data_IF_867291326278
#
_entry.id   IF_867291326278
#
_cell.length_a   1.000
_cell.length_b   1.000
_cell.length_c   1.000
_cell.angle_alpha   90.00
_cell.angle_beta   90.00
_cell.angle_gamma   90.00
#
_symmetry.space_group_name_H-M   'P 1'
#
loop_
_entity.id
_entity.type
_entity.pdbx_description
1 polymer ?
#
# COMPACT_ATOMS: atom_id res chain seq x y z
N UNK A 1 30.84 24.84 0.15
CA UNK A 1 29.99 23.35 -0.38
C UNK A 1 30.16 24.02 -2.46
N UNK A 2 30.55 23.43 -3.23
CA UNK A 2 29.81 23.60 -4.61
C UNK A 2 28.17 23.94 -4.45
N UNK A 3 27.66 25.02 -5.16
CA UNK A 3 26.48 24.86 -5.46
C UNK A 3 25.75 23.57 -5.97
N UNK A 4 26.51 23.01 -7.27
CA UNK A 4 25.82 22.07 -7.79
C UNK A 4 25.79 20.97 -7.21
N UNK A 5 26.83 20.80 -5.97
CA UNK A 5 26.67 19.72 -5.32
C UNK A 5 25.57 19.96 -4.34
N UNK A 6 25.43 20.56 -3.95
CA UNK A 6 24.00 20.76 -2.99
C UNK A 6 22.97 20.79 -3.65
N UNK A 7 22.85 21.10 -5.12
CA UNK A 7 21.40 20.99 -6.08
C UNK A 7 21.52 19.29 -5.87
N UNK A 8 22.48 18.67 -6.67
CA UNK A 8 22.34 17.05 -6.58
C UNK A 8 21.93 16.65 -5.58
N UNK A 9 22.23 16.75 -4.44
CA UNK A 9 22.06 16.37 -3.28
C UNK A 9 20.57 16.79 -2.85
N UNK A 10 20.16 18.06 -2.74
CA UNK A 10 18.48 18.14 -2.69
C UNK A 10 17.80 17.54 -3.76
N UNK A 11 18.01 17.52 -4.58
CA UNK A 11 17.54 17.00 -5.85
C UNK A 11 17.42 15.17 -5.47
N UNK A 12 18.33 14.44 -5.39
CA UNK A 12 18.50 13.48 -4.69
C UNK A 12 17.48 12.75 -3.34
N UNK A 13 17.64 13.50 -2.67
CA UNK A 13 16.73 13.48 -1.46
C UNK A 13 15.26 13.68 -1.36
N UNK A 14 15.00 15.04 -2.41
CA UNK A 14 13.31 15.38 -2.24
C UNK A 14 12.51 14.48 -2.65
N UNK A 15 12.63 13.43 -3.98
CA UNK A 15 11.76 12.87 -4.38
C UNK A 15 11.45 11.42 -3.38
N UNK A 16 12.76 11.49 -2.31
CA UNK A 16 12.77 10.42 -1.04
C UNK A 16 12.00 10.64 -0.17
N UNK A 17 12.36 11.31 0.31
CA UNK A 17 11.26 12.37 1.64
C UNK A 17 9.93 12.41 1.28
N UNK A 18 9.63 13.10 0.12
CA UNK A 18 8.12 13.38 -0.07
C UNK A 18 7.30 11.78 -0.72
N UNK A 19 8.16 11.10 -1.47
CA UNK A 19 7.66 9.94 -1.86
C UNK A 19 7.16 8.80 -0.41
N UNK A 20 8.55 8.63 0.71
CA UNK A 20 8.02 8.14 1.69
C UNK A 20 6.76 8.77 2.64
N UNK A 21 6.98 10.15 3.10
CA UNK A 21 5.92 10.93 3.65
C UNK A 21 4.76 10.45 2.69
N UNK A 22 4.36 10.31 1.41
CA UNK A 22 3.15 10.04 0.75
C UNK A 22 2.67 9.13 0.78
N UNK A 23 3.49 8.07 0.87
CA UNK A 23 3.80 6.30 1.36
C UNK A 23 2.89 6.19 2.61
N UNK A 24 3.77 6.45 3.23
CA UNK A 24 2.85 6.89 5.06
C UNK A 24 2.03 7.08 5.48
N UNK A 25 1.29 8.35 4.53
CA UNK A 25 0.08 9.00 4.99
C UNK A 25 -0.57 8.18 4.16
N UNK A 26 -0.50 7.43 3.19
CA UNK A 26 -1.15 6.32 2.67
C UNK A 26 -1.36 5.13 3.08
N UNK A 27 -0.79 4.76 3.49
CA UNK A 27 -0.79 3.24 4.37
C UNK A 27 -1.64 3.80 5.89
N UNK A 28 -2.29 4.27 6.28
CA UNK A 28 -3.07 5.00 7.22
C UNK A 28 -4.17 5.59 7.02
N UNK A 29 -4.07 5.89 6.09
CA UNK A 29 -5.46 6.86 5.13
C UNK A 29 -6.12 5.80 4.72
N UNK A 30 -5.31 5.82 3.75
CA UNK A 30 -6.15 5.04 2.43
C UNK A 30 -6.75 5.74 1.59
N UNK A 31 -6.44 7.36 1.57
CA UNK A 31 -6.64 8.32 0.77
C UNK A 31 -6.77 8.40 -0.79
N UNK A 32 -7.44 7.84 -1.63
CA UNK A 32 -7.31 7.98 -2.94
C UNK A 32 -6.76 8.99 -3.91
N UNK A 33 -6.53 10.21 -3.43
CA UNK A 33 -5.52 11.11 -3.83
C UNK A 33 -4.69 11.27 -3.85
N UNK A 34 -4.13 10.62 -2.84
CA UNK A 34 -2.32 9.86 -2.46
C UNK A 34 -1.93 8.99 -3.39
N UNK A 35 -2.67 8.25 -4.18
CA UNK A 35 -1.89 7.28 -4.75
C UNK A 35 -1.71 7.47 -5.63
N UNK A 36 -2.45 9.35 -6.44
CA UNK A 36 -2.28 10.33 -7.55
C UNK A 36 -1.36 10.49 -7.21
N UNK A 37 -0.92 11.55 -6.37
CA UNK A 37 0.09 11.81 -5.68
C UNK A 37 1.30 11.34 -5.16
N UNK A 38 1.37 9.74 -5.13
CA UNK A 38 2.43 8.81 -5.31
C UNK A 38 2.90 9.03 -6.73
N UNK A 39 2.09 8.49 -7.89
CA UNK A 39 2.71 8.63 -9.22
C UNK A 39 2.98 9.87 -9.63
N UNK A 40 2.71 11.04 -9.51
CA UNK A 40 3.30 12.01 -9.91
C UNK A 40 4.51 12.49 -9.03
N UNK A 41 4.71 11.94 -7.81
CA UNK A 41 6.19 12.31 -7.52
C UNK A 41 7.05 11.15 -7.92
N UNK A 42 6.75 10.03 -8.63
CA UNK A 42 7.30 9.18 -9.35
C UNK A 42 8.22 9.72 -10.63
N UNK A 43 7.31 10.64 -11.20
CA UNK A 43 7.34 10.91 -12.72
C UNK A 43 8.19 12.32 -12.15
N UNK A 44 8.35 13.17 -11.41
CA UNK A 44 8.87 14.14 -10.92
C UNK A 44 10.43 13.25 -10.19
N UNK A 45 10.53 12.19 -9.54
CA UNK A 45 11.49 11.59 -8.88
C UNK A 45 12.48 11.63 -10.22
N UNK A 46 12.39 10.89 -11.68
CA UNK A 46 12.89 10.43 -12.83
C UNK A 46 13.72 12.02 -13.29
N UNK A 47 12.11 13.24 -13.17
CA UNK A 47 12.98 14.27 -13.65
C UNK A 47 14.36 15.14 -12.64
N UNK A 48 14.02 14.62 -11.31
CA UNK A 48 15.23 15.45 -10.13
C UNK A 48 16.40 14.66 -10.81
N UNK A 49 16.11 13.43 -10.62
CA UNK A 49 17.28 12.25 -10.94
C UNK A 49 18.07 12.82 -12.38
N UNK A 50 17.32 13.16 -13.29
CA UNK A 50 18.60 13.30 -14.51
C UNK A 50 19.00 15.10 -14.34
N UNK A 51 18.15 15.83 -13.44
CA UNK A 51 18.67 17.47 -12.74
C UNK A 51 19.85 16.58 -12.00
N UNK A 52 19.98 16.19 -11.33
CA UNK A 52 20.73 16.11 -10.05
C UNK A 52 21.81 15.01 -10.37
N UNK A 53 22.22 14.41 -11.36
CA UNK A 53 23.21 13.45 -11.94
C UNK A 53 23.86 14.57 -13.04
N UNK A 54 23.37 15.39 -13.98
CA UNK A 54 23.93 16.13 -14.63
C UNK A 54 24.54 17.33 -13.85
N UNK A 55 23.85 17.50 -12.35
CA UNK A 55 24.39 18.77 -11.63
C UNK A 55 25.70 18.45 -11.16
N UNK A 56 25.71 16.76 -10.69
CA UNK A 56 26.77 16.18 -10.02
C UNK A 56 27.69 15.59 -10.83
N UNK A 57 27.19 15.38 -12.36
CA UNK A 57 28.57 15.33 -13.70
C UNK A 57 29.10 16.41 -14.00
N UNK A 58 28.73 17.56 -13.46
CA UNK A 58 29.09 18.95 -13.74
C UNK A 58 29.85 19.35 -12.80
N UNK A 59 29.47 19.43 -11.41
CA UNK A 59 30.55 19.33 -10.56
C UNK A 59 31.86 18.70 -10.47
N UNK A 60 31.72 17.15 -10.87
CA UNK A 60 32.80 16.39 -10.88
C UNK A 60 33.91 16.84 -11.87
N UNK A 61 33.06 17.06 -13.03
CA UNK A 61 34.27 17.92 -14.06
C UNK A 61 34.81 18.85 -13.92
N UNK A 62 34.08 19.97 -13.60
CA UNK A 62 34.98 21.70 -12.77
C UNK A 62 35.85 20.78 -12.04
N UNK A 63 35.76 20.36 -11.00
CA UNK A 63 36.49 20.14 -9.97
C UNK A 63 37.99 18.91 -9.91
N UNK A 64 37.86 18.09 -11.20
CA UNK A 64 38.53 17.86 -11.70
C UNK A 64 39.42 18.61 -12.68
N UNK A 65 39.35 19.22 -13.19
CA UNK A 65 39.69 20.19 -14.07
C UNK A 65 40.55 21.34 -13.29
N UNK A 66 39.80 21.80 -12.05
CA UNK A 66 40.68 22.87 -11.42
C UNK A 66 41.58 22.44 -10.26
N UNK A 67 41.50 20.77 -10.26
CA UNK A 67 43.20 20.35 -9.43
C UNK A 67 42.77 20.57 -8.35
N UNK A 68 42.06 21.23 -7.32
CA UNK A 68 41.90 21.72 -6.60
C UNK A 68 40.99 20.85 -5.52
N UNK A 69 40.68 19.78 -5.27
CA UNK A 69 39.95 18.54 -4.18
C UNK A 69 40.53 17.51 -4.76
N UNK A 70 41.34 16.64 -3.85
CA UNK A 70 41.83 15.17 -4.10
C UNK A 70 40.93 14.38 -4.60
N UNK A 71 41.38 13.24 -5.93
CA UNK A 71 40.69 12.81 -6.62
C UNK A 71 40.26 11.43 -5.52
N UNK A 72 40.26 11.06 -4.21
CA UNK A 72 39.56 10.37 -3.29
C UNK A 72 37.85 11.19 -2.74
N UNK A 73 38.53 12.60 -2.16
CA UNK A 73 37.11 12.99 -2.41
C UNK A 73 35.85 13.51 -3.52
N UNK A 74 36.44 13.65 -4.50
CA UNK A 74 35.95 13.36 -5.51
C UNK A 74 35.11 11.94 -5.85
N UNK A 75 35.84 11.38 -5.64
CA UNK A 75 35.17 9.73 -6.00
C UNK A 75 34.30 9.26 -4.59
N UNK A 76 34.55 9.92 -3.41
CA UNK A 76 33.48 9.70 -2.39
C UNK A 76 32.40 10.69 -2.54
N UNK A 77 32.70 12.01 -3.18
CA UNK A 77 31.25 12.63 -3.52
C UNK A 77 30.47 11.92 -4.65
N UNK A 78 30.99 11.23 -5.83
CA UNK A 78 30.10 10.35 -6.66
C UNK A 78 29.15 9.72 -6.32
N UNK A 79 30.28 8.56 -5.47
CA UNK A 79 30.09 7.33 -4.63
C UNK A 79 28.61 8.13 -3.96
N UNK A 80 28.54 8.73 -3.19
CA UNK A 80 27.50 9.22 -1.84
C UNK A 80 26.49 9.60 -2.65
N UNK A 81 26.29 10.62 -3.28
CA UNK A 81 25.58 11.48 -4.07
C UNK A 81 25.18 10.62 -5.44
N UNK A 82 25.89 9.81 -5.99
CA UNK A 82 25.44 8.78 -6.73
C UNK A 82 24.53 7.43 -6.14
N UNK A 83 24.82 7.50 -5.43
CA UNK A 83 24.09 5.97 -4.68
C UNK A 83 22.81 6.68 -3.69
N UNK A 84 22.27 8.15 -3.25
CA UNK A 84 21.08 9.16 -3.35
C UNK A 84 20.40 8.99 -4.18
N UNK A 85 21.30 9.27 -4.86
CA UNK A 85 20.57 9.73 -6.62
C UNK A 85 19.72 7.67 -6.70
N UNK A 86 20.51 7.32 -6.73
CA UNK A 86 20.35 5.91 -7.02
C UNK A 86 19.26 5.38 -6.56
N UNK A 87 19.28 5.60 -5.16
CA UNK A 87 17.71 5.05 -3.85
C UNK A 87 16.72 5.53 -4.32
N UNK A 88 16.24 6.46 -5.01
CA UNK A 88 14.96 6.45 -5.47
C UNK A 88 14.23 5.13 -6.28
N UNK A 89 15.43 4.62 -7.24
CA UNK A 89 14.53 3.43 -7.83
C UNK A 89 14.03 2.56 -6.98
N UNK A 90 14.74 1.98 -6.38
CA UNK A 90 14.55 0.46 -5.93
C UNK A 90 13.33 0.80 -4.36
N UNK A 91 13.43 2.31 -3.86
CA UNK A 91 12.52 2.40 -3.04
C UNK A 91 10.96 2.96 -3.17
N UNK A 92 10.82 3.40 -4.86
CA UNK A 92 9.79 3.77 -5.61
C UNK A 92 9.22 2.23 -5.63
N UNK A 93 9.84 1.49 -6.45
CA UNK A 93 9.47 -0.15 -6.59
C UNK A 93 9.01 -0.50 -5.56
N UNK A 94 9.53 -0.51 -4.30
CA UNK A 94 9.27 -1.02 -3.17
C UNK A 94 7.81 -0.53 -3.03
N UNK A 95 7.69 0.33 -2.40
CA UNK A 95 6.45 1.67 -2.39
C UNK A 95 5.13 1.29 -3.39
N UNK A 96 5.17 1.39 -4.46
CA UNK A 96 4.03 0.60 -5.76
C UNK A 96 4.07 -0.66 -5.68
N UNK A 97 5.08 -1.52 -5.10
CA UNK A 97 4.43 -2.96 -5.61
C UNK A 97 3.94 -2.85 -4.02
N UNK A 98 4.46 -2.61 -2.91
CA UNK A 98 3.54 -2.28 -1.32
C UNK A 98 2.22 -1.98 -1.92
N UNK A 99 1.92 -0.87 -2.39
CA UNK A 99 0.54 -0.44 -3.09
C UNK A 99 -0.19 -1.34 -3.47
N UNK A 100 0.59 -1.71 -4.09
CA UNK A 100 -0.43 -2.90 -4.94
C UNK A 100 -0.73 -3.98 -4.23
N UNK A 101 0.24 -4.67 -4.11
CA UNK A 101 -0.44 -5.89 -2.86
C UNK A 101 -1.50 -5.69 -1.83
N UNK A 102 -0.87 -4.63 -1.01
CA UNK A 102 -2.69 -3.81 -0.15
C UNK A 102 -4.04 -3.63 -1.49
N UNK A 103 -3.81 -3.07 -2.08
CA UNK A 103 -5.24 -2.22 -3.01
C UNK A 103 -5.47 -3.44 -3.58
N UNK A 104 -4.93 -5.18 -3.96
CA UNK A 104 -5.15 -6.43 -4.14
C UNK A 104 -6.34 -7.06 -2.77
N UNK A 105 -5.73 -6.48 -1.75
CA UNK A 105 -6.43 -6.72 -0.45
C UNK A 105 -8.04 -6.63 -0.25
N UNK A 106 -8.67 -7.75 -0.38
CA UNK A 106 -10.19 -8.13 0.01
C UNK A 106 -10.55 -8.10 1.41
N UNK A 107 -10.83 -6.99 2.24
CA UNK A 107 -11.02 -6.69 3.88
C UNK A 107 -12.68 -7.44 3.62
N UNK A 108 -12.52 -8.07 4.81
CA UNK A 108 -14.21 -8.54 5.64
C UNK A 108 -14.16 -8.10 7.21
N UNK A 109 -15.10 -7.44 7.24
CA UNK A 109 -15.31 -7.39 8.81
C UNK A 109 -16.77 -7.46 8.85
N UNK A 110 -16.80 -8.29 9.98
CA UNK A 110 -17.87 -8.90 10.67
C UNK A 110 -18.07 -8.13 11.68
N UNK A 111 -19.33 -7.61 12.18
CA UNK A 111 -19.82 -6.89 13.88
C UNK A 111 -20.57 -8.05 14.29
N UNK A 112 -20.89 -8.90 15.33
CA UNK A 112 -21.61 -9.52 15.91
C UNK A 112 -22.71 -8.37 16.51
N UNK A 113 -24.00 -7.83 16.57
CA UNK A 113 -24.62 -6.70 16.78
C UNK A 113 -25.77 -7.76 17.55
N UNK A 114 -25.75 -9.23 17.59
CA UNK A 114 -26.77 -9.95 18.62
C UNK A 114 -26.11 -9.59 19.85
N UNK A 115 -26.95 -10.58 20.56
CA UNK A 115 -26.67 -10.88 22.25
C UNK A 115 -26.05 -12.22 21.84
N UNK A 116 -26.11 -13.19 21.16
CA UNK A 116 -24.93 -14.48 21.14
C UNK A 116 -24.12 -14.52 20.57
N UNK A 117 -23.05 -15.73 20.74
CA UNK A 117 -21.91 -16.02 19.76
C UNK A 117 -22.28 -16.46 18.35
N UNK A 118 -21.67 -16.04 17.65
CA UNK A 118 -21.88 -16.46 16.28
C UNK A 118 -20.36 -17.76 16.28
N UNK A 119 -20.68 -18.80 16.01
CA UNK A 119 -19.95 -20.01 16.64
C UNK A 119 -18.71 -20.21 15.41
N UNK A 120 -19.18 -19.90 14.08
CA UNK A 120 -18.52 -19.98 12.79
C UNK A 120 -18.99 -19.30 11.82
N UNK A 121 -17.93 -18.50 11.51
CA UNK A 121 -18.69 -17.83 9.96
C UNK A 121 -17.34 -17.95 8.90
N UNK A 122 -17.46 -18.64 7.97
CA UNK A 122 -16.97 -18.97 6.81
C UNK A 122 -16.79 -17.96 5.93
N UNK A 123 -16.23 -17.06 5.17
CA UNK A 123 -15.63 -16.98 3.59
C UNK A 123 -15.46 -17.53 2.54
N UNK A 124 -16.19 -17.81 1.76
CA UNK A 124 -15.68 -18.86 0.42
C UNK A 124 -16.23 -17.59 -0.77
N UNK A 125 -14.76 -18.29 -1.70
CA UNK A 125 -15.08 -17.33 -2.83
C UNK A 125 -13.79 -18.54 -3.50
N UNK A 126 -13.51 -17.84 -5.12
CA UNK A 126 -12.99 -18.34 -6.38
C UNK A 126 -11.33 -18.59 -5.38
N UNK A 127 -10.84 -19.59 -5.50
CA UNK A 127 -9.51 -19.82 -4.63
C UNK A 127 -8.91 -19.48 -3.64
N UNK A 128 -10.30 -18.70 -2.42
CA UNK A 128 -10.20 -18.47 -1.09
C UNK A 128 -11.18 -19.14 -0.17
N UNK A 129 -11.04 -19.31 0.41
CA UNK A 129 -11.79 -20.20 2.00
C UNK A 129 -11.48 -19.90 3.24
N UNK A 130 -11.94 -18.94 3.70
CA UNK A 130 -11.54 -18.55 5.40
C UNK A 130 -12.64 -18.58 6.61
N UNK A 131 -12.22 -18.86 7.32
CA UNK A 131 -12.79 -19.08 8.58
C UNK A 131 -12.32 -17.71 9.97
N UNK A 132 -13.74 -17.05 9.87
CA UNK A 132 -13.19 -16.02 10.83
C UNK A 132 -13.03 -15.98 12.18
N UNK A 133 -13.98 -17.81 12.80
CA UNK A 133 -13.76 -18.10 14.00
C UNK A 133 -15.09 -17.67 14.92
N UNK A 134 -15.42 -18.05 16.26
CA UNK A 134 -16.20 -17.54 16.71
C UNK A 134 -16.11 -16.31 17.27
N UNK A 135 -17.48 -15.78 16.84
CA UNK A 135 -17.25 -13.58 17.24
C UNK A 135 -18.39 -13.74 18.26
N UNK A 136 -18.03 -13.04 19.61
CA UNK A 136 -18.76 -13.27 20.91
C UNK A 136 -19.90 -11.64 20.66
N UNK A 137 -21.03 -11.93 21.13
CA UNK A 137 -21.79 -10.80 21.64
C UNK A 137 -21.46 -9.32 21.13
N UNK A 138 -21.26 -8.20 20.64
CA UNK A 138 -21.01 -7.35 20.51
C UNK A 138 -19.33 -7.00 19.78
N UNK A 139 -18.88 -8.27 19.80
CA UNK A 139 -17.65 -7.70 19.32
C UNK A 139 -17.37 -8.06 17.85
N UNK A 140 -16.16 -8.05 17.07
CA UNK A 140 -15.88 -7.55 15.42
C UNK A 140 -14.80 -8.58 15.36
N UNK A 141 -15.14 -8.64 13.67
CA UNK A 141 -13.56 -9.50 13.48
C UNK A 141 -13.13 -9.00 12.47
N UNK A 142 -11.68 -9.19 11.81
CA UNK A 142 -11.34 -8.51 10.16
C UNK A 142 -10.55 -9.75 9.64
N UNK A 143 -10.69 -10.03 8.56
CA UNK A 143 -9.95 -10.48 8.01
C UNK A 143 -9.57 -9.82 6.60
N UNK A 144 -8.51 -9.76 6.02
CA UNK A 144 -7.97 -9.64 4.59
C UNK A 144 -7.91 -11.19 3.40
N UNK A 145 -8.57 -11.16 2.48
CA UNK A 145 -8.52 -12.33 1.52
C UNK A 145 -7.28 -11.27 0.28
N UNK A 146 -7.29 -12.98 0.09
CA UNK A 146 -6.89 -12.17 -1.34
C UNK A 146 -7.53 -13.09 -2.23
N UNK A 147 -8.20 -12.45 -3.40
CA UNK A 147 -9.33 -13.39 -4.40
C UNK A 147 -8.13 -13.99 -5.70
N UNK A 148 -8.17 -14.89 -5.83
CA UNK A 148 -7.27 -15.77 -7.00
C UNK A 148 -7.59 -16.00 -8.25
N UNK A 149 -8.88 -15.58 -8.45
CA UNK A 149 -9.70 -16.11 -9.57
C UNK A 149 -10.65 -15.71 -9.82
N UNK A 150 -11.70 -15.41 -10.67
CA UNK A 150 -12.99 -14.78 -10.97
C UNK A 150 -13.94 -16.04 -10.47
N UNK A 151 -15.44 -15.33 -9.94
CA UNK A 151 -16.51 -15.99 -9.72
C UNK A 151 -17.20 -14.84 -7.78
N UNK A 152 -18.14 -15.54 -7.56
CA UNK A 152 -18.85 -14.78 -6.52
C UNK A 152 -18.17 -15.13 -5.12
N UNK A 153 -18.56 -13.87 -4.37
CA UNK A 153 -17.90 -14.05 -3.40
C UNK A 153 -19.23 -14.29 -2.28
N UNK A 154 -18.89 -15.21 -1.17
CA UNK A 154 -20.32 -15.73 -0.57
C UNK A 154 -19.94 -15.83 0.98
N UNK A 155 -20.65 -16.04 2.16
CA UNK A 155 -20.50 -16.59 3.36
C UNK A 155 -21.24 -17.44 3.91
N UNK A 156 -21.23 -18.28 4.54
CA UNK A 156 -22.29 -18.83 5.54
C UNK A 156 -21.84 -19.01 6.67
N UNK A 157 -22.41 -18.75 7.88
CA UNK A 157 -22.51 -18.34 9.45
C UNK A 157 -23.52 -19.23 9.95
N UNK A 158 -23.07 -19.89 11.36
CA UNK A 158 -23.73 -20.35 12.21
C UNK A 158 -23.73 -19.60 13.78
N UNK A 159 -24.65 -19.56 14.31
CA UNK A 159 -25.30 -19.16 15.28
C UNK A 159 -26.48 -20.58 16.32
N UNK A 160 -25.43 -20.94 16.96
CA UNK A 160 -26.14 -21.87 17.47
C UNK A 160 -26.98 -23.36 16.61
N UNK A 161 -27.67 -23.28 16.60
CA UNK A 161 -28.46 -23.96 15.62
C UNK A 161 -28.79 -23.53 14.44
N UNK A 162 -28.74 -22.21 13.67
CA UNK A 162 -29.77 -21.28 12.84
C UNK A 162 -28.15 -21.17 12.16
N UNK A 163 -28.42 -21.36 11.00
CA UNK A 163 -27.43 -21.43 9.19
C UNK A 163 -28.26 -20.51 8.68
N UNK A 164 -27.29 -19.24 8.04
CA UNK A 164 -27.25 -18.64 7.48
C UNK A 164 -26.65 -18.17 6.45
N UNK A 165 -26.43 -17.83 5.32
CA UNK A 165 -25.52 -17.47 4.26
C UNK A 165 -26.37 -16.62 3.07
N UNK A 166 -25.25 -15.68 2.98
CA UNK A 166 -25.90 -14.56 2.17
C UNK A 166 -24.16 -14.14 1.18
N UNK A 167 -24.75 -13.63 -0.25
CA UNK A 167 -23.90 -13.18 -1.35
C UNK A 167 -22.70 -11.80 -0.51
N UNK A 168 -21.84 -12.31 -0.95
CA UNK A 168 -20.90 -10.75 -0.43
C UNK A 168 -20.73 -10.02 -1.63
N UNK A 169 -20.52 -10.16 -2.85
CA UNK A 169 -20.17 -9.80 -4.29
C UNK A 169 -20.69 -10.71 -5.10
N UNK A 170 -21.61 -10.28 -5.88
CA UNK A 170 -21.76 -10.72 -6.99
C UNK A 170 -20.97 -11.79 -7.92
N UNK A 171 -19.95 -10.58 -8.00
CA UNK A 171 -18.73 -10.91 -8.97
C UNK A 171 -17.38 -10.45 -8.57
N UNK A 172 -16.36 -10.97 -8.45
CA UNK A 172 -15.02 -10.71 -7.59
C UNK A 172 -13.76 -11.35 -9.09
N UNK A 173 -13.15 -10.65 -9.15
CA UNK A 173 -12.01 -11.03 -9.94
C UNK A 173 -10.06 -11.36 -9.40
N UNK A 174 -9.85 -12.05 -10.21
CA UNK A 174 -8.31 -12.46 -9.16
C UNK A 174 -7.66 -11.21 -9.11
N UNK A 175 -7.60 -10.97 -8.03
CA UNK A 175 -6.42 -9.71 -7.37
C UNK A 175 -7.65 -8.38 -7.13
N UNK A 176 -8.51 -8.70 -7.46
CA UNK A 176 -9.82 -7.32 -6.77
C UNK A 176 -9.95 -7.72 -5.38
N UNK A 177 -9.12 -6.19 -4.81
CA UNK A 177 -9.55 -5.48 -3.61
C UNK A 177 -11.10 -5.13 -3.53
N UNK A 178 -11.14 -4.90 -2.13
CA UNK A 178 -12.78 -4.20 -1.67
C UNK A 178 -12.83 -4.35 -0.29
N UNK A 179 -13.86 -3.95 0.38
CA UNK A 179 -14.30 -4.06 1.44
C UNK A 179 -15.64 -4.25 1.81
N UNK A 180 -15.97 -4.79 2.77
CA UNK A 180 -17.56 -5.06 3.28
C UNK A 180 -17.35 -5.47 4.92
N UNK A 181 -18.45 -4.50 4.97
CA UNK A 181 -18.53 -4.35 6.55
C UNK A 181 -19.90 -5.43 6.47
N UNK A 182 -20.01 -6.48 7.40
CA UNK A 182 -21.35 -7.19 7.78
C UNK A 182 -21.63 -7.06 9.36
N UNK A 183 -23.35 -6.58 8.97
CA UNK A 183 -23.90 -6.70 10.64
C UNK A 183 -24.75 -7.88 10.95
N UNK A 184 -24.51 -8.70 11.40
CA UNK A 184 -25.27 -9.33 12.47
C UNK A 184 -25.97 -9.10 13.16
N UNK A 185 -27.14 -9.31 13.14
CA UNK A 185 -28.40 -8.85 14.18
C UNK A 185 -29.14 -10.71 14.76
N UNK A 186 -30.29 -10.09 15.88
CA UNK A 186 -30.97 -11.74 16.32
C UNK A 186 -31.66 -11.81 15.41
N UNK A 187 -31.66 -13.27 15.73
CA UNK A 187 -32.10 -14.03 14.39
C UNK A 187 -31.63 -14.68 13.42
N UNK A 188 -30.07 -14.32 13.07
CA UNK A 188 -29.90 -14.69 11.89
C UNK A 188 -29.80 -13.60 10.44
N UNK A 189 -30.28 -12.34 11.10
CA UNK A 189 -30.29 -11.01 10.22
C UNK A 189 -29.23 -10.39 9.64
N UNK A 190 -28.90 -10.33 8.59
CA UNK A 190 -27.70 -9.06 8.38
C UNK A 190 -28.16 -8.50 7.49
N UNK A 191 -26.80 -7.28 7.75
CA UNK A 191 -26.96 -6.06 6.92
C UNK A 191 -25.72 -5.95 5.77
N UNK A 192 -25.21 -5.89 4.86
CA UNK A 192 -24.39 -5.90 4.26
C UNK A 192 -23.97 -4.53 3.63
N UNK A 193 -22.80 -3.73 3.70
CA UNK A 193 -22.41 -2.40 4.01
C UNK A 193 -21.23 -2.35 3.03
N UNK A 194 -21.19 -1.76 1.61
CA UNK A 194 -20.11 -1.91 0.72
C UNK A 194 -18.92 -1.05 0.78
N UNK A 195 -19.36 0.12 1.69
CA UNK A 195 -17.95 0.94 1.54
C UNK A 195 -18.17 1.29 3.42
N UNK A 196 -17.04 1.12 4.28
CA UNK A 196 -16.80 1.42 5.52
C UNK A 196 -15.82 2.86 5.25
N UNK A 197 -16.55 4.02 6.32
CA UNK A 197 -15.79 5.24 6.21
C UNK A 197 -14.07 5.17 6.76
#
# INVERSE_FOLDING_TARGET
MPRLLKSAIVLGASPLLVGTLIYVMWRYTQWEWLEAAGGLTILFGFVAFYMGASALCRHLWFESRALQISSRTLLLQAVVVGSLLLANFPLAGYFALSAVAVSMQYTVRVFNKSDQTIDCFIVTGPGVQVELGPIASGQHTRRDLLIQTDGTLEFTARQQELEFKGQLEGYVTGGMGGFKDIRVKEGGVYEIYPDAP
#
